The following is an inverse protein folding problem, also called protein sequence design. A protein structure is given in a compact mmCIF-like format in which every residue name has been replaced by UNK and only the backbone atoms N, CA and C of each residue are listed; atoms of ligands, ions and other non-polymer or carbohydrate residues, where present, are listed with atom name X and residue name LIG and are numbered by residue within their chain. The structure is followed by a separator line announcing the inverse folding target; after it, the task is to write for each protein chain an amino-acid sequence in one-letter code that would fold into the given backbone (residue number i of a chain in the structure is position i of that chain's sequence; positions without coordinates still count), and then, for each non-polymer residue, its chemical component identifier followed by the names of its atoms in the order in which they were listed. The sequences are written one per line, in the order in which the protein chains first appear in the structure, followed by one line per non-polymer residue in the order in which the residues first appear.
data_IF_192562624623
#
_entry.id   IF_192562624623
#
_cell.length_a   1.000
_cell.length_b   1.000
_cell.length_c   1.000
_cell.angle_alpha   90.00
_cell.angle_beta   90.00
_cell.angle_gamma   90.00
#
_symmetry.space_group_name_H-M   'P 1'
#
loop_
_entity.id
_entity.type
_entity.pdbx_description
1 polymer ?
#
# COMPACT_ATOMS: atom_id res chain seq x y z
N UNK A 1 12.99 -3.97 5.66
CA UNK A 1 11.89 -4.99 5.32
C UNK A 1 11.27 -4.64 4.14
N UNK A 2 10.63 -3.38 3.89
CA UNK A 2 9.76 -2.62 2.26
C UNK A 2 10.64 -3.09 1.13
N UNK A 3 11.97 -2.93 1.11
CA UNK A 3 12.56 -3.46 -0.05
C UNK A 3 12.44 -4.86 -0.68
N UNK A 4 12.26 -5.88 0.13
CA UNK A 4 12.38 -7.28 -0.14
C UNK A 4 10.79 -7.72 -0.37
N UNK A 5 9.71 -6.58 -0.49
CA UNK A 5 8.84 -6.92 -1.55
C UNK A 5 8.68 -5.84 -2.35
N UNK A 6 9.46 -4.98 -3.25
CA UNK A 6 9.37 -4.35 -4.41
C UNK A 6 8.20 -3.06 -3.44
N UNK A 7 8.81 -2.68 -2.43
CA UNK A 7 8.14 -1.19 -1.65
C UNK A 7 9.32 -0.42 -1.45
N UNK A 8 10.48 -0.15 -1.98
CA UNK A 8 11.41 0.42 -1.77
C UNK A 8 10.91 1.94 -1.86
N UNK A 9 9.78 2.42 -2.83
CA UNK A 9 9.74 3.79 -3.27
C UNK A 9 8.53 4.54 -1.81
N UNK A 10 8.64 3.75 -0.95
CA UNK A 10 7.59 4.00 0.07
C UNK A 10 8.07 4.66 1.65
N UNK A 11 8.07 5.63 1.83
CA UNK A 11 8.84 6.68 2.59
C UNK A 11 7.76 6.81 3.48
N UNK A 12 8.50 6.90 4.99
CA UNK A 12 7.67 6.38 6.36
C UNK A 12 6.53 8.25 6.38
N UNK A 13 5.98 8.13 7.05
CA UNK A 13 5.03 9.40 7.33
C UNK A 13 4.19 9.02 8.56
N UNK A 14 4.33 9.86 9.72
CA UNK A 14 3.62 10.16 10.80
C UNK A 14 2.19 9.78 10.94
N UNK A 15 1.16 10.57 9.83
CA UNK A 15 0.29 10.40 9.74
C UNK A 15 -0.09 9.96 8.32
N UNK A 16 -0.32 8.47 8.36
CA UNK A 16 -0.23 7.84 6.82
C UNK A 16 -1.83 8.63 6.18
N UNK A 17 -2.81 8.93 6.68
CA UNK A 17 -4.02 9.64 6.39
C UNK A 17 -4.72 10.04 7.30
N UNK A 18 -4.99 11.18 7.24
CA UNK A 18 -5.59 12.82 7.85
C UNK A 18 -7.06 11.82 8.75
N UNK A 19 -7.29 12.49 9.93
CA UNK A 19 -8.63 11.53 10.66
C UNK A 19 -9.57 12.15 9.81
N UNK A 20 -10.92 11.00 10.22
CA UNK A 20 -11.41 11.48 9.16
C UNK A 20 -11.64 11.24 7.92
N UNK A 21 -10.04 10.64 7.21
CA UNK A 21 -10.57 10.52 6.10
C UNK A 21 -11.61 9.33 5.58
N UNK A 22 -12.18 9.69 4.24
CA UNK A 22 -12.56 8.15 3.80
C UNK A 22 -12.26 8.02 2.53
N UNK A 23 -12.33 6.63 2.93
CA UNK A 23 -11.57 5.76 1.14
C UNK A 23 -12.94 5.52 0.76
N UNK A 24 -12.78 6.30 -0.29
CA UNK A 24 -13.85 6.08 -1.80
C UNK A 24 -13.45 5.61 -2.38
N UNK A 25 -14.52 4.71 -3.03
CA UNK A 25 -14.06 4.01 -4.67
C UNK A 25 -13.18 4.44 -5.36
N UNK A 26 -13.12 6.09 -5.34
CA UNK A 26 -12.23 6.11 -6.40
C UNK A 26 -10.80 5.72 -6.18
N UNK A 27 -10.71 5.89 -5.41
CA UNK A 27 -9.08 5.22 -4.89
C UNK A 27 -8.80 3.59 -5.29
N UNK A 28 -9.66 3.24 -6.00
CA UNK A 28 -9.62 1.63 -6.57
C UNK A 28 -8.17 1.52 -7.42
N UNK A 29 -7.90 0.90 -8.01
CA UNK A 29 -7.14 0.77 -9.48
C UNK A 29 -7.91 0.33 -10.44
N UNK A 30 -8.37 1.31 -10.85
CA UNK A 30 -9.45 1.64 -11.89
C UNK A 30 -8.51 0.72 -13.27
N UNK A 31 -6.96 1.27 -13.39
CA UNK A 31 -6.55 0.62 -14.86
C UNK A 31 -5.97 -0.69 -14.65
N UNK A 32 -6.23 -1.58 -15.90
CA UNK A 32 -5.20 -2.71 -15.61
C UNK A 32 -4.11 -2.59 -15.01
N UNK A 33 -3.25 -1.80 -15.98
CA UNK A 33 -1.69 -1.84 -15.42
C UNK A 33 -1.54 -1.69 -13.99
N UNK A 34 -2.24 -0.54 -13.23
CA UNK A 34 -2.66 -0.42 -11.91
C UNK A 34 -3.10 -1.86 -10.81
N UNK A 35 -3.78 -2.50 -11.70
CA UNK A 35 -4.44 -3.73 -10.88
C UNK A 35 -3.46 -4.74 -10.99
N UNK A 36 -2.48 -5.33 -12.03
CA UNK A 36 -1.73 -5.92 -12.29
C UNK A 36 -0.22 -5.52 -10.87
N UNK A 37 0.11 -4.25 -11.40
CA UNK A 37 1.15 -3.90 -10.42
C UNK A 37 0.78 -4.19 -8.66
N UNK A 38 -0.71 -4.41 -8.30
CA UNK A 38 -1.40 -4.07 -6.95
C UNK A 38 -0.99 -5.85 -6.94
N UNK A 39 -1.28 -6.69 -7.64
CA UNK A 39 -1.28 -8.24 -7.18
C UNK A 39 -0.28 -8.28 -7.20
N UNK A 40 0.39 -8.47 -7.84
CA UNK A 40 2.17 -9.00 -6.96
C UNK A 40 2.54 -8.79 -5.90
N UNK A 41 1.73 -7.79 -5.37
CA UNK A 41 2.49 -7.28 -3.88
C UNK A 41 1.66 -8.56 -2.77
N UNK A 42 1.95 -9.06 -1.88
CA UNK A 42 1.76 -9.20 -0.75
C UNK A 42 1.40 -9.11 0.61
N UNK A 43 0.38 -8.13 0.07
CA UNK A 43 0.00 -6.74 0.93
C UNK A 43 0.13 -7.31 2.77
N UNK A 44 -0.68 -8.30 2.32
CA UNK A 44 -0.83 -8.70 4.25
C UNK A 44 0.44 -9.34 4.78
N UNK A 45 1.72 -10.03 4.10
CA UNK A 45 2.80 -10.28 4.66
C UNK A 45 3.76 -9.34 4.85
N UNK A 46 3.62 -7.70 4.33
CA UNK A 46 4.38 -6.46 4.38
C UNK A 46 3.74 -6.07 5.68
N UNK A 47 2.33 -6.33 5.74
CA UNK A 47 1.56 -5.52 6.93
C UNK A 47 1.72 -6.38 8.21
N UNK A 48 1.96 -7.77 8.35
CA UNK A 48 2.93 -8.62 9.65
C UNK A 48 4.38 -8.22 9.91
N UNK A 49 5.27 -7.65 8.72
CA UNK A 49 6.36 -7.42 8.95
C UNK A 49 6.48 -5.40 9.29
N UNK A 50 5.68 -5.14 9.52
CA UNK A 50 5.41 -3.62 9.85
C UNK A 50 4.97 -3.45 11.11
N UNK A 51 4.01 -4.47 11.96
CA UNK A 51 3.33 -3.98 12.88
C UNK A 51 4.03 -4.87 14.06
N UNK A 52 5.13 -5.61 13.48
CA UNK A 52 6.02 -6.33 14.55
C UNK A 52 7.54 -5.75 14.09
#
# INVERSE_FOLDING_TARGET
VLERFGMADCNPRTTPLPTGFNISEDQLPTTDAHKLFMRDKPYREVLGCLMW
#
